data_IF_261519553235
#
_entry.id   IF_261519553235
#
_cell.length_a   1.000
_cell.length_b   1.000
_cell.length_c   1.000
_cell.angle_alpha   90.00
_cell.angle_beta   90.00
_cell.angle_gamma   90.00
#
_symmetry.space_group_name_H-M   'P 1'
#
loop_
_entity.id
_entity.type
_entity.pdbx_description
1 polymer ?
#
# COMPACT_ATOMS: atom_id res chain seq x y z
N UNK A 1 -6.40 0.58 23.62
CA UNK A 1 -7.41 1.28 23.58
C UNK A 1 -6.28 2.30 22.40
N UNK A 2 -6.98 2.46 20.92
CA UNK A 2 -5.75 3.36 20.15
C UNK A 2 -6.15 4.78 20.39
N UNK A 3 -4.87 5.51 20.67
CA UNK A 3 -4.67 6.61 20.77
C UNK A 3 -5.45 7.39 19.66
N UNK A 4 -5.76 8.64 19.18
CA UNK A 4 -6.28 9.49 18.44
C UNK A 4 -5.28 10.27 17.45
N UNK A 5 -5.35 10.26 16.36
CA UNK A 5 -4.85 11.63 15.55
C UNK A 5 -4.73 12.73 16.55
N UNK A 6 -3.48 13.04 16.05
CA UNK A 6 -3.06 14.50 16.94
C UNK A 6 -1.99 14.92 15.52
N UNK A 7 -1.86 16.77 15.80
CA UNK A 7 -1.60 17.53 14.99
C UNK A 7 0.17 18.07 15.71
N UNK A 8 1.21 17.54 14.87
CA UNK A 8 2.15 17.76 15.63
C UNK A 8 3.14 19.24 15.92
N UNK A 9 4.08 19.93 15.76
CA UNK A 9 4.65 20.92 16.39
C UNK A 9 4.83 21.81 14.76
N UNK A 10 4.97 20.56 13.80
CA UNK A 10 5.35 21.26 12.27
C UNK A 10 3.79 21.21 11.88
N UNK A 11 2.53 20.94 12.10
CA UNK A 11 1.37 21.17 12.01
C UNK A 11 0.34 19.83 10.86
N UNK A 12 1.38 19.06 10.92
CA UNK A 12 1.05 17.36 10.01
C UNK A 12 -0.05 16.50 10.97
N UNK A 13 -0.62 16.14 10.40
CA UNK A 13 -1.52 15.08 11.31
C UNK A 13 -0.87 13.72 11.69
N UNK A 14 -0.20 13.73 12.82
CA UNK A 14 0.24 12.37 13.49
C UNK A 14 -0.58 11.43 14.03
N UNK A 15 -0.24 10.54 13.48
CA UNK A 15 -1.22 8.92 13.68
C UNK A 15 -0.14 8.32 15.29
N UNK A 16 -0.90 8.08 16.94
CA UNK A 16 0.17 7.32 17.59
C UNK A 16 0.30 6.21 17.36
N UNK A 17 0.09 5.47 15.98
CA UNK A 17 0.35 4.55 15.52
C UNK A 17 1.73 4.50 15.08
N UNK A 18 2.16 5.88 14.68
CA UNK A 18 3.75 6.12 13.95
C UNK A 18 4.55 5.99 15.36
N UNK A 19 4.36 5.78 16.05
CA UNK A 19 5.12 4.93 17.03
C UNK A 19 5.46 4.26 17.65
N UNK A 20 4.77 3.02 17.42
CA UNK A 20 4.48 1.75 17.51
C UNK A 20 5.65 1.16 17.17
N UNK A 21 6.71 0.65 18.40
CA UNK A 21 8.30 -0.17 17.34
C UNK A 21 8.41 -1.31 16.93
N UNK A 22 7.04 -1.91 16.85
CA UNK A 22 6.34 -3.19 16.13
C UNK A 22 6.44 -2.51 14.45
N UNK A 23 6.06 -1.09 14.25
CA UNK A 23 6.07 -1.17 12.96
C UNK A 23 7.19 -0.20 11.88
N UNK A 24 8.57 -0.92 12.85
CA UNK A 24 9.69 -0.36 12.13
C UNK A 24 10.61 -0.84 10.87
N UNK A 25 9.67 -1.67 10.24
CA UNK A 25 9.54 -2.32 8.68
C UNK A 25 8.26 -2.83 8.23
N UNK A 26 7.91 -2.07 7.12
CA UNK A 26 6.91 -2.50 6.20
C UNK A 26 5.62 -2.43 6.20
N UNK A 27 5.06 -1.90 7.24
CA UNK A 27 3.87 -1.71 7.39
C UNK A 27 2.48 -1.36 6.56
N UNK A 28 2.96 -0.60 5.25
CA UNK A 28 2.04 -0.29 4.60
C UNK A 28 1.34 -1.85 3.31
N UNK A 29 2.82 -2.53 3.72
CA UNK A 29 2.62 -4.31 2.60
C UNK A 29 1.53 -4.48 3.57
N UNK A 30 1.56 -4.55 4.91
CA UNK A 30 0.93 -5.15 5.50
C UNK A 30 -0.56 -5.04 5.93
N UNK A 31 -0.57 -3.17 5.46
CA UNK A 31 -2.29 -2.97 5.47
C UNK A 31 -2.68 -3.33 4.12
N UNK A 32 -1.80 -3.36 2.67
CA UNK A 32 -2.62 -3.85 1.47
C UNK A 32 -2.57 -5.37 1.40
N UNK A 33 -2.46 -5.73 2.36
CA UNK A 33 -2.32 -7.53 2.34
C UNK A 33 -3.16 -7.85 3.39
N UNK A 34 -3.38 -7.14 4.15
CA UNK A 34 -4.44 -7.42 5.73
C UNK A 34 -5.34 -8.31 5.17
N UNK A 35 -6.01 -8.15 4.32
CA UNK A 35 -7.60 -9.00 4.14
C UNK A 35 -7.40 -9.99 3.36
N UNK A 36 -6.47 -9.91 2.84
CA UNK A 36 -5.86 -11.23 1.85
C UNK A 36 -5.30 -12.11 2.36
N UNK A 37 -4.80 -11.74 3.60
CA UNK A 37 -4.21 -12.53 4.71
C UNK A 37 -5.03 -13.32 5.44
N UNK A 38 -6.34 -12.41 6.03
CA UNK A 38 -7.41 -13.16 6.58
C UNK A 38 -7.64 -13.77 5.86
N UNK A 39 -8.01 -13.66 4.43
CA UNK A 39 -8.73 -14.79 3.61
C UNK A 39 -7.80 -16.11 3.80
N UNK A 40 -6.98 -15.84 3.51
CA UNK A 40 -6.00 -17.29 3.12
C UNK A 40 -5.49 -17.69 4.23
N UNK A 41 -5.44 -17.04 5.62
CA UNK A 41 -5.71 -18.10 6.86
C UNK A 41 -6.19 -18.21 7.61
N UNK A 42 -8.07 -17.78 7.03
CA UNK A 42 -9.14 -18.86 7.49
C UNK A 42 -9.12 -19.43 6.43
N UNK A 43 -8.71 -19.78 4.98
CA UNK A 43 -9.12 -21.00 4.33
C UNK A 43 -8.05 -22.12 4.50
N UNK A 44 -6.86 -22.17 4.98
CA UNK A 44 -6.19 -22.48 5.56
C UNK A 44 -6.15 -23.16 7.18
N UNK A 45 -6.32 -22.26 7.90
CA UNK A 45 -6.46 -22.69 9.64
C UNK A 45 -7.54 -22.76 10.04
N UNK A 46 -9.00 -22.14 8.96
CA UNK A 46 -10.16 -21.94 9.44
C UNK A 46 -10.54 -20.75 10.18
N UNK A 47 -11.48 -20.74 11.35
CA UNK A 47 -12.15 -19.48 12.05
C UNK A 47 -10.93 -19.15 13.15
N UNK A 48 -10.48 -20.16 13.43
CA UNK A 48 -9.60 -20.11 15.02
C UNK A 48 -8.00 -20.08 14.38
N UNK A 49 -7.87 -18.96 13.36
CA UNK A 49 -6.51 -18.77 12.69
C UNK A 49 -5.85 -17.58 13.43
N UNK A 50 -4.60 -17.17 13.75
CA UNK A 50 -3.85 -16.53 14.51
C UNK A 50 -3.30 -15.60 13.64
N UNK A 51 -2.88 -14.25 14.20
CA UNK A 51 -1.70 -13.43 13.90
C UNK A 51 -0.51 -13.93 13.78
N UNK A 52 0.12 -15.20 14.30
CA UNK A 52 1.14 -15.69 13.44
C UNK A 52 0.91 -16.55 12.28
N UNK A 53 0.29 -16.85 12.30
CA UNK A 53 -0.47 -17.56 10.81
C UNK A 53 0.00 -16.48 9.79
N UNK A 54 -1.10 -15.52 10.15
CA UNK A 54 -1.17 -14.58 8.73
C UNK A 54 -0.05 -13.87 8.61
N UNK A 55 1.38 -13.53 9.61
CA UNK A 55 2.78 -13.10 9.56
C UNK A 55 3.25 -14.20 8.93
N UNK A 56 3.16 -15.26 9.29
CA UNK A 56 4.03 -16.59 8.38
C UNK A 56 3.64 -16.26 7.31
N UNK A 57 2.80 -16.38 6.98
CA UNK A 57 2.00 -16.06 5.51
C UNK A 57 2.42 -15.31 4.67
N UNK A 58 2.61 -14.36 5.45
CA UNK A 58 2.82 -12.16 4.69
C UNK A 58 4.45 -12.75 5.08
N UNK A 59 4.97 -13.19 5.24
CA UNK A 59 6.52 -13.41 5.00
C UNK A 59 6.91 -13.91 3.62
N UNK A 60 6.08 -15.14 3.68
CA UNK A 60 6.01 -16.25 2.52
C UNK A 60 6.01 -14.98 1.21
N UNK A 61 4.71 -14.28 1.21
CA UNK A 61 3.99 -14.29 -0.13
C UNK A 61 4.70 -12.83 -0.19
N UNK A 62 5.05 -12.10 0.16
CA UNK A 62 5.55 -10.60 0.09
C UNK A 62 6.49 -10.63 -1.03
N UNK A 63 7.70 -11.58 -0.77
CA UNK A 63 8.62 -11.30 -2.37
C UNK A 63 8.03 -11.38 -3.30
N UNK A 64 7.15 -12.50 -3.54
CA UNK A 64 6.39 -12.57 -4.68
C UNK A 64 5.54 -12.20 -5.02
N UNK A 65 5.18 -10.69 -4.71
CA UNK A 65 3.95 -9.85 -4.96
C UNK A 65 4.64 -8.49 -6.27
N UNK A 66 3.64 -8.12 -6.83
CA UNK A 66 3.66 -6.53 -7.61
C UNK A 66 2.86 -5.61 -7.32
N UNK A 67 3.42 -4.83 -7.57
CA UNK A 67 2.50 -3.36 -7.04
C UNK A 67 2.50 -2.89 -8.65
N UNK A 68 1.26 -2.31 -8.47
CA UNK A 68 0.68 -1.20 -9.12
C UNK A 68 0.25 0.00 -8.88
N UNK A 69 1.10 1.37 -9.46
CA UNK A 69 0.81 3.15 -8.70
C UNK A 69 -0.38 3.47 -9.78
N UNK A 70 -1.19 3.81 -9.79
CA UNK A 70 -2.23 4.91 -10.22
C UNK A 70 -2.46 6.40 -9.38
N UNK A 71 -2.33 7.21 -10.46
CA UNK A 71 -2.59 8.22 -10.46
C UNK A 71 -4.25 8.78 -10.61
N UNK A 72 -5.05 9.16 -9.30
CA UNK A 72 -6.73 9.27 -9.34
C UNK A 72 -6.73 10.59 -9.46
N UNK A 73 -7.60 10.50 -11.12
CA UNK A 73 -8.11 12.33 -11.62
C UNK A 73 -9.48 12.08 -11.72
N UNK A 74 -9.72 13.16 -11.10
CA UNK A 74 -11.12 13.53 -11.94
C UNK A 74 -11.23 13.46 -12.84
N UNK A 75 -12.53 12.89 -13.26
CA UNK A 75 -13.34 12.85 -14.79
C UNK A 75 -14.60 12.98 -15.10
N UNK A 76 -15.20 13.95 -15.15
CA UNK A 76 -16.67 14.15 -15.06
C UNK A 76 -17.23 14.18 -13.59
N UNK A 77 -18.04 12.76 -13.07
CA UNK A 77 -18.45 12.04 -12.37
C UNK A 77 -17.61 11.97 -11.25
N UNK A 78 -16.43 10.87 -11.72
CA UNK A 78 -16.18 9.37 -11.95
C UNK A 78 -14.29 10.14 -11.35
N UNK A 79 -14.18 8.92 -11.41
CA UNK A 79 -12.24 9.14 -11.07
C UNK A 79 -11.84 8.69 -12.12
N UNK A 80 -11.16 8.57 -12.91
CA UNK A 80 -9.85 7.71 -13.55
C UNK A 80 -8.89 7.13 -12.93
N UNK A 81 -8.39 6.03 -13.19
CA UNK A 81 -7.01 5.55 -12.68
C UNK A 81 -6.14 5.18 -13.98
N UNK A 82 -4.99 7.13 -13.79
CA UNK A 82 -3.84 6.38 -14.25
C UNK A 82 -2.22 5.51 -13.94
N UNK A 83 -2.26 4.61 -14.88
CA UNK A 83 -1.34 3.77 -14.51
C UNK A 83 0.01 4.84 -14.46
N UNK A 84 0.86 4.91 -13.57
CA UNK A 84 2.42 5.71 -13.46
C UNK A 84 3.45 4.98 -13.31
N UNK A 85 3.14 3.78 -12.66
CA UNK A 85 4.15 3.00 -12.18
C UNK A 85 4.01 1.41 -11.94
N UNK A 86 4.81 0.35 -12.04
CA UNK A 86 4.92 -1.01 -11.91
C UNK A 86 5.78 -1.46 -10.96
N UNK A 87 5.86 -2.35 -10.22
CA UNK A 87 7.22 -2.46 -9.48
C UNK A 87 6.90 -4.13 -8.75
N UNK A 88 8.51 -5.04 -8.79
CA UNK A 88 8.26 -5.77 -7.52
C UNK A 88 8.82 -5.60 -6.43
N UNK A 89 7.62 -6.41 -5.28
CA UNK A 89 8.00 -5.59 -4.49
C UNK A 89 8.92 -5.70 -3.34
N UNK A 90 9.73 -6.56 -3.76
CA UNK A 90 11.58 -6.79 -3.29
C UNK A 90 11.92 -5.18 -3.45
N UNK A 91 11.71 -4.71 -5.04
CA UNK A 91 12.37 -3.51 -5.20
C UNK A 91 11.44 -2.45 -4.28
N UNK A 92 10.68 -2.36 -3.74
CA UNK A 92 10.14 -1.47 -2.92
C UNK A 92 9.88 -1.60 -1.26
N UNK A 93 10.24 -3.36 -0.90
CA UNK A 93 10.68 -3.35 0.72
C UNK A 93 11.38 -2.99 1.18
N UNK A 94 11.98 -1.93 1.18
CA UNK A 94 13.00 -1.03 1.90
C UNK A 94 12.45 0.17 2.53
N UNK A 95 11.11 0.67 1.36
CA UNK A 95 10.32 1.75 1.68
C UNK A 95 9.30 1.72 3.36
N UNK A 96 9.66 2.53 4.27
CA UNK A 96 8.97 2.55 5.39
C UNK A 96 7.69 2.66 4.99
N UNK A 97 7.39 3.68 4.36
CA UNK A 97 6.40 4.86 3.71
C UNK A 97 6.51 5.47 2.40
N UNK A 98 5.46 4.76 1.72
CA UNK A 98 5.00 4.91 0.30
C UNK A 98 5.38 6.61 -0.07
N UNK A 99 4.77 7.45 0.89
CA UNK A 99 4.79 8.71 0.25
C UNK A 99 5.55 9.52 0.11
N UNK A 100 6.80 9.33 1.33
CA UNK A 100 8.15 10.55 -0.21
C UNK A 100 8.58 10.00 -0.95
N UNK A 101 8.53 8.78 -1.22
CA UNK A 101 9.06 8.05 -2.39
C UNK A 101 7.56 8.69 -3.95
N UNK A 102 6.66 8.88 -3.60
CA UNK A 102 5.34 8.98 -3.85
C UNK A 102 5.31 10.70 -4.45
N UNK A 103 5.86 11.13 -3.74
CA UNK A 103 6.00 12.61 -3.47
C UNK A 103 7.19 12.98 -4.62
N UNK A 104 8.36 12.51 -4.65
CA UNK A 104 9.85 12.79 -4.96
C UNK A 104 9.36 12.54 -6.35
N UNK A 105 8.62 10.88 -6.90
CA UNK A 105 8.78 10.23 -8.04
C UNK A 105 7.58 11.19 -8.90
N UNK A 106 6.44 11.04 -8.41
CA UNK A 106 4.99 11.77 -9.30
C UNK A 106 4.82 13.17 -8.57
N UNK A 107 5.31 13.52 -8.08
CA UNK A 107 4.77 14.88 -7.40
C UNK A 107 3.40 14.91 -6.21
N UNK A 108 2.68 15.99 -6.24
CA UNK A 108 1.06 15.99 -5.32
C UNK A 108 -0.01 15.43 -6.27
N UNK A 109 -1.31 15.13 -5.62
CA UNK A 109 -1.77 14.64 -5.96
C UNK A 109 -2.49 13.51 -4.93
N UNK A 110 -3.51 12.66 -5.51
CA UNK A 110 -4.34 11.26 -5.09
C UNK A 110 -3.62 10.19 -5.76
N UNK A 111 -3.25 9.08 -5.20
CA UNK A 111 -2.95 8.30 -5.50
C UNK A 111 -3.29 6.57 -5.18
N UNK A 112 -2.88 5.21 -6.25
CA UNK A 112 -3.49 4.54 -5.50
C UNK A 112 -2.13 3.35 -5.85
N UNK A 113 -2.03 2.32 -4.66
CA UNK A 113 -1.57 1.15 -4.80
C UNK A 113 -2.07 0.07 -4.83
N UNK A 114 -2.00 -0.72 -5.91
CA UNK A 114 -2.61 -1.78 -5.76
C UNK A 114 -1.42 -2.79 -5.54
N UNK A 115 -1.75 -4.07 -4.75
CA UNK A 115 -0.50 -5.67 -4.57
C UNK A 115 -1.34 -6.76 -5.29
N UNK A 116 -0.98 -7.30 -6.11
CA UNK A 116 -0.65 -8.22 -6.54
C UNK A 116 0.05 -9.87 -6.24
N UNK A 117 -0.90 -10.86 -5.97
CA UNK A 117 -0.01 -12.44 -5.70
C UNK A 117 -0.32 -13.50 -6.99
N UNK A 118 0.33 -13.70 -7.70
CA UNK A 118 0.45 -15.02 -8.50
C UNK A 118 -0.66 -14.61 -9.64
N UNK A 119 -0.99 -13.12 -9.19
CA UNK A 119 -1.72 -12.35 -10.86
C UNK A 119 -2.51 -11.79 -10.13
N UNK A 120 -3.22 -12.28 -9.28
CA UNK A 120 -4.75 -11.97 -8.96
C UNK A 120 -4.04 -10.40 -7.50
N UNK A 121 -5.29 -9.84 -7.76
CA UNK A 121 -5.50 -8.59 -6.99
C UNK A 121 -5.70 -9.21 -5.60
N UNK A 122 -5.15 -8.58 -4.79
CA UNK A 122 -4.63 -9.18 -3.23
C UNK A 122 -5.35 -8.16 -2.33
N UNK A 123 -4.71 -6.69 -2.61
CA UNK A 123 -5.33 -5.47 -1.71
C UNK A 123 -4.85 -4.08 -2.43
N UNK A 124 -5.54 -3.22 -1.80
CA UNK A 124 -5.22 -1.56 -2.54
C UNK A 124 -5.39 -0.88 -1.01
N UNK A 125 -4.56 0.88 -1.23
CA UNK A 125 -4.42 1.51 -0.18
C UNK A 125 -4.26 2.94 -1.01
N UNK A 126 -5.11 4.13 -0.55
CA UNK A 126 -5.12 5.52 -1.21
C UNK A 126 -3.96 6.27 -0.37
N UNK A 127 -3.19 7.03 -0.69
CA UNK A 127 -2.10 7.81 -0.59
C UNK A 127 -2.62 9.42 -1.15
N UNK A 128 -2.25 10.54 -0.15
CA UNK A 128 -2.45 11.78 -0.90
C UNK A 128 -1.02 12.13 -0.86
N UNK A 129 -0.41 13.30 -2.31
CA UNK A 129 1.00 13.76 -1.37
C UNK A 129 0.41 15.38 -1.88
N UNK A 130 1.48 16.08 -1.47
CA UNK A 130 1.23 17.27 -1.54
C UNK A 130 2.37 18.22 -2.90
N UNK A 131 2.15 19.39 -3.76
CA UNK A 131 2.67 19.62 -4.75
C UNK A 131 1.94 19.80 -6.10
N UNK A 132 2.62 19.99 -6.84
CA UNK A 132 1.91 19.83 -8.69
C UNK A 132 2.34 18.32 -8.66
N UNK A 133 1.37 17.76 -9.45
CA UNK A 133 1.53 16.72 -10.72
C UNK A 133 2.81 16.48 -11.62
N UNK A 134 3.28 15.40 -11.35
CA UNK A 134 4.65 15.08 -12.98
C UNK A 134 4.78 13.84 -13.05
N UNK A 135 3.38 12.90 -12.55
CA UNK A 135 3.66 11.46 -13.14
C UNK A 135 3.19 11.49 -14.83
N UNK A 136 3.54 10.40 -15.73
CA UNK A 136 2.90 10.13 -16.90
C UNK A 136 2.16 8.98 -16.81
N UNK A 137 1.70 9.07 -17.50
CA UNK A 137 0.50 7.28 -18.03
C UNK A 137 1.55 6.64 -18.60
N UNK A 138 1.72 5.04 -18.03
CA UNK A 138 2.45 4.49 -18.80
C UNK A 138 1.09 2.99 -19.42
N UNK A 139 2.11 2.37 -20.24
CA UNK A 139 0.88 1.44 -20.42
C UNK A 139 1.62 0.40 -19.68
N UNK A 140 -0.10 -0.72 -19.60
CA UNK A 140 0.03 -1.87 -18.64
C UNK A 140 0.62 -3.10 -19.58
N UNK A 141 1.64 -3.88 -18.63
CA UNK A 141 2.64 -4.63 -19.33
C UNK A 141 1.61 -5.94 -18.94
N UNK A 142 0.70 -6.32 -19.21
CA UNK A 142 -0.55 -7.10 -19.18
C UNK A 142 -0.27 -8.81 -19.75
N UNK A 143 -0.22 -9.83 -19.60
CA UNK A 143 -1.14 -9.98 -18.27
C UNK A 143 -0.52 -11.08 -17.26
N UNK A 144 -0.99 -11.05 -16.17
CA UNK A 144 -0.43 -12.16 -14.85
C UNK A 144 -0.51 -13.41 -15.84
#
# INVERSE_FOLDING_TARGET
MAKKPFINKHGFVEYPFLHDTRKQRNWWFWNLLEDYLKRRARHKHGHEFTRENMDEDFRNILPTTNLKFFALVPAGMGMEFKLIGFFQTPDMVHLEDPVPFITETYGGGKYKVNIYHEGTFAGTENFKAHGDPKWVEIEDPAPY
#
